data_IF_224961790163
#
_entry.id   IF_224961790163
#
_cell.length_a   1.000
_cell.length_b   1.000
_cell.length_c   1.000
_cell.angle_alpha   90.00
_cell.angle_beta   90.00
_cell.angle_gamma   90.00
#
_symmetry.space_group_name_H-M   'P 1'
#
loop_
_entity.id
_entity.type
_entity.pdbx_description
1 polymer ?
#
# COMPACT_ATOMS: atom_id res chain seq x y z
N UNK A 1 32.60 -27.21 36.31
CA UNK A 1 31.53 -25.86 36.23
C UNK A 1 31.70 -24.90 35.61
N UNK A 2 32.78 -24.47 35.09
CA UNK A 2 33.14 -22.89 34.01
C UNK A 2 32.45 -22.96 32.99
N UNK A 3 32.81 -24.44 32.32
CA UNK A 3 31.83 -24.50 31.13
C UNK A 3 30.58 -24.66 31.12
N UNK A 4 29.71 -25.02 32.30
CA UNK A 4 28.22 -25.08 32.02
C UNK A 4 28.22 -23.52 32.36
N UNK A 5 28.78 -22.73 33.07
CA UNK A 5 27.99 -21.28 33.37
C UNK A 5 28.48 -20.66 32.02
N UNK A 6 29.29 -20.80 31.40
CA UNK A 6 29.22 -19.96 29.45
C UNK A 6 28.18 -20.68 28.67
N UNK A 7 27.83 -21.90 29.14
CA UNK A 7 26.27 -22.53 28.04
C UNK A 7 24.95 -21.91 28.50
N UNK A 8 25.20 -21.78 29.91
CA UNK A 8 23.72 -21.39 30.94
C UNK A 8 24.02 -19.66 30.14
N UNK A 9 24.78 -18.90 30.36
CA UNK A 9 25.04 -17.64 30.08
C UNK A 9 24.86 -17.00 28.36
N UNK A 10 25.23 -18.42 27.97
CA UNK A 10 24.59 -17.45 26.37
C UNK A 10 23.38 -18.26 25.78
N UNK A 11 23.16 -19.57 26.91
CA UNK A 11 21.40 -19.67 26.66
C UNK A 11 20.56 -18.39 27.19
N UNK A 12 21.15 -18.00 28.18
CA UNK A 12 20.47 -16.42 28.88
C UNK A 12 20.89 -15.59 28.04
N UNK A 13 21.60 -14.92 26.68
CA UNK A 13 21.82 -14.37 26.04
C UNK A 13 21.16 -14.02 25.25
N UNK A 14 20.69 -15.29 24.52
CA UNK A 14 19.04 -15.78 23.66
C UNK A 14 18.18 -15.52 24.20
N UNK A 15 17.95 -15.72 25.63
CA UNK A 15 16.85 -15.63 26.21
C UNK A 15 16.24 -13.93 26.49
N UNK A 16 17.03 -13.35 26.70
CA UNK A 16 17.53 -12.09 26.76
C UNK A 16 17.82 -11.28 25.43
N UNK A 17 17.16 -11.89 23.84
CA UNK A 17 16.49 -11.32 22.70
C UNK A 17 14.84 -10.71 23.73
N UNK A 18 15.32 -9.35 24.32
CA UNK A 18 13.71 -8.91 24.72
C UNK A 18 12.70 -9.60 23.78
N UNK A 19 11.62 -10.13 24.35
CA UNK A 19 10.76 -10.89 23.69
C UNK A 19 10.33 -9.86 22.19
N UNK A 20 10.37 -10.15 21.53
CA UNK A 20 10.18 -9.19 20.24
C UNK A 20 9.02 -10.07 19.92
N UNK A 21 8.64 -8.93 20.30
CA UNK A 21 6.26 -9.30 20.24
C UNK A 21 6.76 -9.14 19.12
N UNK A 22 6.55 -10.35 18.03
CA UNK A 22 5.57 -10.49 17.01
C UNK A 22 4.22 -10.33 17.06
N UNK A 23 4.21 -9.29 17.86
CA UNK A 23 2.62 -8.32 17.47
C UNK A 23 3.08 -8.20 16.22
N UNK A 24 2.54 -8.83 15.34
CA UNK A 24 2.11 -7.95 13.85
C UNK A 24 1.36 -6.95 14.27
N UNK A 25 2.35 -5.60 14.89
CA UNK A 25 1.55 -4.70 14.85
C UNK A 25 1.39 -4.10 13.49
N UNK A 26 0.36 -4.53 12.62
CA UNK A 26 -0.25 -3.62 11.47
C UNK A 26 0.12 -2.04 11.96
N UNK A 27 1.30 -1.39 12.21
CA UNK A 27 1.37 -0.25 12.27
C UNK A 27 1.49 0.03 11.00
N UNK A 28 0.76 0.34 10.04
CA UNK A 28 0.95 1.19 8.68
C UNK A 28 2.33 1.86 8.99
N UNK A 29 3.16 2.19 8.96
CA UNK A 29 4.14 3.16 8.72
C UNK A 29 4.00 4.45 7.98
N UNK A 30 2.84 4.09 7.18
CA UNK A 30 2.26 5.03 5.82
C UNK A 30 1.27 6.01 6.42
N UNK A 31 1.39 7.22 6.84
CA UNK A 31 0.35 8.13 7.41
C UNK A 31 0.11 9.52 6.29
N UNK A 32 -1.22 9.53 6.28
CA UNK A 32 -1.53 10.48 5.01
C UNK A 32 -1.95 12.04 5.79
N UNK A 33 -0.67 12.65 5.58
CA UNK A 33 -0.26 13.94 6.19
C UNK A 33 0.49 14.62 5.17
N UNK A 34 1.10 14.20 3.93
CA UNK A 34 1.56 15.69 2.84
C UNK A 34 3.06 15.29 3.20
N UNK A 35 3.44 14.31 4.25
CA UNK A 35 4.99 14.17 3.86
C UNK A 35 5.53 12.75 3.83
N UNK A 36 6.19 12.45 2.47
CA UNK A 36 6.63 11.55 2.22
C UNK A 36 7.76 10.73 2.24
N UNK A 37 8.34 10.87 4.02
CA UNK A 37 9.11 10.48 4.44
C UNK A 37 9.03 9.02 4.66
N UNK A 38 7.56 8.27 5.29
CA UNK A 38 7.01 7.29 5.17
C UNK A 38 7.13 6.40 4.15
N UNK A 39 7.14 6.50 2.97
CA UNK A 39 7.54 6.07 1.88
C UNK A 39 8.56 5.81 1.61
N UNK A 40 9.99 5.95 2.29
CA UNK A 40 10.96 5.27 1.43
C UNK A 40 10.94 4.02 1.98
N UNK A 41 11.45 3.52 1.10
CA UNK A 41 11.87 2.02 0.78
C UNK A 41 10.65 1.47 1.01
N UNK A 42 8.97 1.97 0.06
CA UNK A 42 8.26 1.01 -0.03
C UNK A 42 8.32 0.51 -1.78
N UNK A 43 7.70 -0.14 -2.20
CA UNK A 43 7.24 -0.57 -3.47
C UNK A 43 7.24 0.67 -4.07
N UNK A 44 7.54 0.60 -5.73
CA UNK A 44 7.35 1.88 -6.12
C UNK A 44 7.48 1.28 -7.77
N UNK A 45 6.79 1.96 -8.58
CA UNK A 45 6.54 1.45 -10.49
C UNK A 45 6.58 2.93 -10.94
N UNK A 46 7.97 3.18 -11.55
CA UNK A 46 7.79 3.89 -12.11
C UNK A 46 7.18 3.55 -13.74
N UNK A 47 6.55 5.31 -13.85
CA UNK A 47 5.82 5.02 -15.72
C UNK A 47 6.85 6.23 -16.46
N UNK A 48 6.79 5.46 -17.50
CA UNK A 48 7.33 6.27 -18.83
C UNK A 48 6.79 7.92 -18.92
N UNK A 49 7.67 9.15 -18.30
CA UNK A 49 7.44 10.34 -18.74
C UNK A 49 7.32 10.51 -20.29
N UNK A 50 6.28 11.19 -20.33
CA UNK A 50 5.49 11.90 -21.77
C UNK A 50 5.43 10.64 -22.93
N UNK A 51 4.83 9.74 -21.85
CA UNK A 51 4.21 8.52 -22.64
C UNK A 51 2.78 9.39 -23.17
N UNK A 52 2.18 9.94 -22.64
CA UNK A 52 1.20 11.16 -23.19
C UNK A 52 1.82 12.37 -23.39
N UNK A 53 0.93 13.52 -24.04
CA UNK A 53 1.24 14.20 -24.46
C UNK A 53 0.69 15.60 -23.13
N UNK A 54 0.19 15.69 -22.51
CA UNK A 54 -0.65 16.48 -21.62
C UNK A 54 -0.04 16.08 -20.20
N UNK A 55 1.21 17.17 -20.02
CA UNK A 55 1.99 17.05 -18.67
C UNK A 55 1.13 16.87 -17.22
N UNK A 56 0.00 17.60 -17.12
CA UNK A 56 -1.00 17.20 -16.51
C UNK A 56 -1.80 16.11 -15.85
N UNK A 57 -1.86 15.26 -16.65
CA UNK A 57 -2.56 13.90 -16.65
C UNK A 57 -1.06 12.73 -16.36
N UNK A 58 0.14 13.25 -17.20
CA UNK A 58 1.16 12.47 -17.19
C UNK A 58 1.24 11.73 -15.82
N UNK A 59 1.70 10.92 -15.16
CA UNK A 59 2.09 10.19 -14.52
C UNK A 59 3.44 9.90 -14.22
N UNK A 60 4.54 10.15 -13.36
CA UNK A 60 5.50 9.39 -13.56
C UNK A 60 6.08 8.52 -12.57
N UNK A 61 5.25 8.03 -11.73
CA UNK A 61 4.87 6.93 -10.79
C UNK A 61 3.98 6.49 -9.85
N UNK A 62 4.23 5.42 -9.42
CA UNK A 62 2.72 4.75 -8.26
C UNK A 62 3.86 4.31 -7.27
N UNK A 63 4.38 5.18 -5.72
CA UNK A 63 4.33 4.40 -4.85
C UNK A 63 2.91 3.35 -4.19
N UNK A 64 3.10 2.06 -3.55
CA UNK A 64 1.85 1.38 -2.76
C UNK A 64 2.34 0.43 -2.17
N UNK A 65 1.26 0.55 -1.10
CA UNK A 65 1.27 -0.38 -0.02
C UNK A 65 -0.29 -0.66 0.61
N UNK A 66 0.09 -1.87 1.36
CA UNK A 66 -1.26 -2.42 1.45
C UNK A 66 -1.48 -3.26 3.22
N UNK A 67 -2.62 -2.75 3.73
CA UNK A 67 -2.82 -3.23 5.21
C UNK A 67 -4.22 -4.18 4.44
N UNK A 68 -4.42 -4.88 5.72
CA UNK A 68 -5.70 -5.48 6.00
C UNK A 68 -7.31 -4.71 5.25
N UNK A 69 -7.13 -3.33 5.15
CA UNK A 69 -8.08 -2.41 5.50
C UNK A 69 -8.05 -1.75 3.67
N UNK A 70 -6.89 -1.29 3.69
CA UNK A 70 -6.65 -0.11 2.85
C UNK A 70 -5.25 -0.75 1.76
N UNK A 71 -5.67 -0.08 0.87
CA UNK A 71 -4.33 0.31 0.02
C UNK A 71 -4.03 1.58 0.13
N UNK A 72 -2.89 1.88 0.16
CA UNK A 72 -2.07 3.06 0.46
C UNK A 72 -1.11 3.44 -1.12
N UNK A 73 -1.87 5.19 -1.89
CA UNK A 73 -0.71 5.28 -2.54
C UNK A 73 -0.25 6.65 -2.46
N UNK A 74 1.18 6.69 -2.98
CA UNK A 74 2.06 7.69 -2.97
C UNK A 74 2.00 7.96 -4.74
N UNK A 75 1.56 9.13 -5.31
CA UNK A 75 1.25 8.89 -6.75
C UNK A 75 2.09 10.51 -7.02
N UNK A 76 2.74 10.22 -8.31
CA UNK A 76 3.43 11.32 -8.57
C UNK A 76 3.00 11.51 -10.33
N UNK A 77 3.01 13.13 -10.66
CA UNK A 77 2.02 13.49 -11.78
C UNK A 77 3.53 14.52 -12.47
N UNK A 78 3.77 14.34 -13.65
CA UNK A 78 5.06 15.51 -14.26
C UNK A 78 4.98 17.16 -13.98
N UNK A 79 3.71 17.39 -14.38
CA UNK A 79 3.54 18.66 -13.99
C UNK A 79 2.69 18.94 -12.88
N UNK A 80 2.53 20.07 -12.69
CA UNK A 80 1.27 20.57 -11.53
C UNK A 80 1.05 21.75 -11.02
N UNK A 81 -0.11 22.64 -11.40
CA UNK A 81 -0.22 24.11 -11.01
C UNK A 81 -1.17 23.75 -9.83
N UNK A 82 -0.94 24.86 -8.96
CA UNK A 82 -1.88 25.15 -7.56
C UNK A 82 -2.84 25.09 -7.60
N UNK A 83 -3.83 25.65 -9.11
CA UNK A 83 -5.20 26.13 -9.02
C UNK A 83 -5.67 24.89 -10.20
N UNK A 84 -5.01 23.96 -10.55
CA UNK A 84 -5.18 22.55 -11.46
C UNK A 84 -5.36 21.57 -10.35
N UNK A 85 -6.89 21.39 -10.65
CA UNK A 85 -7.14 20.03 -9.75
C UNK A 85 -7.15 19.11 -10.23
N UNK A 86 -6.72 17.50 -9.97
CA UNK A 86 -6.23 16.34 -10.39
C UNK A 86 -7.40 16.08 -10.56
N UNK A 87 -7.93 14.83 -11.22
CA UNK A 87 -8.81 13.85 -10.47
C UNK A 87 -8.38 12.82 -11.96
N UNK A 88 -8.69 11.81 -11.15
CA UNK A 88 -7.97 10.29 -11.90
C UNK A 88 -8.76 9.29 -11.21
N UNK A 89 -8.30 8.03 -11.63
CA UNK A 89 -9.31 6.87 -10.50
C UNK A 89 -8.44 5.82 -10.47
N UNK A 90 -8.65 4.91 -9.70
CA UNK A 90 -7.59 3.82 -9.48
C UNK A 90 -8.37 2.52 -9.50
N UNK A 91 -8.09 2.22 -10.39
CA UNK A 91 -9.12 0.91 -11.50
C UNK A 91 -8.75 -0.30 -10.49
N UNK A 92 -10.02 -0.93 -9.47
CA UNK A 92 -9.35 -2.27 -9.17
C UNK A 92 -9.76 -3.92 -9.82
N UNK A 93 -8.90 -4.01 -11.19
CA UNK A 93 -9.01 -4.91 -11.66
C UNK A 93 -10.00 -6.76 -11.44
N UNK A 94 -9.39 -6.86 -9.64
CA UNK A 94 -10.02 -8.25 -8.87
C UNK A 94 -11.09 -7.40 -8.18
N UNK A 95 -11.97 -6.52 -8.09
CA UNK A 95 -12.54 -6.51 -7.26
C UNK A 95 -14.32 -6.84 -7.24
N UNK A 96 -14.77 -7.22 -6.61
CA UNK A 96 -15.71 -8.35 -6.13
C UNK A 96 -17.22 -7.63 -5.94
N UNK A 97 -17.04 -6.01 -5.16
CA UNK A 97 -18.17 -5.30 -5.04
C UNK A 97 -18.18 -4.40 -5.78
N UNK A 98 -19.33 -3.57 -5.79
CA UNK A 98 -19.35 -2.24 -5.84
C UNK A 98 -19.82 -2.23 -7.29
N UNK A 99 -20.27 -0.98 -8.24
CA UNK A 99 -20.83 -0.85 -9.41
C UNK A 99 -19.26 -0.74 -10.44
N UNK A 100 -19.33 -1.57 -11.21
CA UNK A 100 -18.20 -1.78 -12.54
C UNK A 100 -18.32 -1.08 -14.00
N UNK A 101 -16.84 -0.66 -14.48
CA UNK A 101 -17.27 0.38 -16.04
C UNK A 101 -16.35 -1.14 -16.46
N UNK A 102 -16.49 -0.57 -17.93
CA UNK A 102 -15.34 -1.40 -18.61
C UNK A 102 -14.39 -0.44 -18.96
N UNK A 103 -13.00 -0.76 -18.87
CA UNK A 103 -11.85 -0.93 -18.68
C UNK A 103 -11.41 -1.51 -19.56
N UNK A 104 -10.43 -0.50 -21.01
CA UNK A 104 -9.69 -1.07 -21.82
C UNK A 104 -8.34 -1.02 -21.53
N UNK A 105 -7.54 -1.60 -20.89
CA UNK A 105 -6.22 -1.65 -20.44
C UNK A 105 -5.65 -1.18 -21.62
N UNK A 106 -4.01 -1.01 -21.64
CA UNK A 106 -3.35 -0.56 -22.50
C UNK A 106 -3.04 -1.94 -23.36
N UNK A 107 -3.10 -1.83 -25.02
CA UNK A 107 -2.78 -2.80 -25.61
C UNK A 107 -4.01 -4.09 -25.81
N UNK A 108 -5.19 -3.67 -24.83
CA UNK A 108 -6.34 -4.91 -25.20
C UNK A 108 -7.29 -4.09 -25.69
N UNK A 109 -8.11 -5.16 -27.01
CA UNK A 109 -9.42 -4.63 -27.26
C UNK A 109 -10.50 -4.78 -26.39
N UNK A 110 -10.00 -6.32 -25.86
CA UNK A 110 -11.18 -6.44 -24.94
C UNK A 110 -11.51 -5.75 -23.59
N UNK A 111 -12.69 -5.40 -22.75
CA UNK A 111 -12.94 -4.55 -21.82
C UNK A 111 -12.72 -5.52 -20.29
N UNK A 112 -12.29 -5.17 -19.98
CA UNK A 112 -12.31 -5.51 -18.33
C UNK A 112 -13.10 -4.91 -17.41
N UNK A 113 -14.54 -5.79 -16.71
CA UNK A 113 -15.10 -4.83 -16.04
C UNK A 113 -14.92 -4.37 -14.73
N UNK A 114 -14.44 -3.48 -14.03
CA UNK A 114 -14.10 -3.47 -12.97
C UNK A 114 -14.35 -2.07 -12.48
N UNK A 115 -14.65 -2.02 -10.64
CA UNK A 115 -15.22 -1.22 -9.67
C UNK A 115 -13.56 -0.03 -9.74
N UNK A 116 -14.07 1.19 -9.46
CA UNK A 116 -12.97 2.01 -9.58
C UNK A 116 -13.29 3.05 -8.13
N UNK A 117 -12.26 3.72 -7.82
CA UNK A 117 -12.18 4.78 -6.96
C UNK A 117 -12.18 6.08 -7.68
N UNK A 118 -12.61 7.06 -7.67
CA UNK A 118 -12.62 8.52 -8.12
C UNK A 118 -11.77 9.31 -7.33
N UNK A 119 -10.68 10.01 -7.51
CA UNK A 119 -9.49 10.63 -6.50
C UNK A 119 -9.39 11.46 -7.71
N UNK A 120 -9.76 12.66 -6.56
CA UNK A 120 -10.20 14.35 -6.93
C UNK A 120 -8.95 14.90 -5.90
N UNK A 121 -8.27 16.35 -6.17
CA UNK A 121 -7.29 16.97 -5.32
C UNK A 121 -7.88 18.33 -5.84
N UNK A 122 -8.11 19.43 -4.74
CA UNK A 122 -8.23 20.29 -4.94
C UNK A 122 -7.60 21.83 -3.66
N UNK A 123 -7.52 22.82 -4.12
CA UNK A 123 -6.95 23.62 -3.10
C UNK A 123 -7.99 24.24 -2.28
N UNK A 124 -7.73 24.19 -1.42
CA UNK A 124 -8.70 24.71 -0.27
C UNK A 124 -8.04 26.50 0.46
N UNK A 125 -8.63 27.38 0.95
CA UNK A 125 -8.08 28.38 1.38
C UNK A 125 -9.09 28.81 2.32
N UNK A 126 -9.36 28.51 3.76
CA UNK A 126 -9.97 29.21 4.78
C UNK A 126 -9.18 29.29 5.82
N UNK A 127 -10.05 30.03 7.03
CA UNK A 127 -9.53 30.51 8.58
C UNK A 127 -8.64 29.89 8.70
N UNK A 128 -8.70 28.30 8.52
CA UNK A 128 -8.52 27.12 9.40
C UNK A 128 -7.15 26.56 8.51
N UNK A 129 -6.95 26.58 7.44
CA UNK A 129 -6.55 25.68 6.60
C UNK A 129 -5.95 26.13 4.96
N UNK A 130 -4.53 25.94 4.38
CA UNK A 130 -4.33 26.23 3.50
C UNK A 130 -3.49 25.63 2.73
N UNK A 131 -4.12 24.69 1.78
CA UNK A 131 -3.45 23.30 1.35
C UNK A 131 -4.22 22.82 0.24
N UNK A 132 -3.48 21.92 -0.33
CA UNK A 132 -4.53 20.94 -1.11
C UNK A 132 -4.79 19.65 -0.45
N UNK A 133 -6.33 19.26 -0.64
CA UNK A 133 -7.04 18.26 -0.66
C UNK A 133 -6.99 17.53 -1.68
N UNK A 134 -7.09 16.04 -0.48
CA UNK A 134 -7.27 14.45 -1.88
C UNK A 134 -8.55 14.32 -1.17
N UNK A 135 -9.39 14.37 -2.35
CA UNK A 135 -10.51 13.23 -1.92
C UNK A 135 -11.04 11.78 -2.69
N UNK A 136 -10.97 11.25 -1.50
CA UNK A 136 -11.18 9.40 -2.36
C UNK A 136 -13.06 9.51 -2.68
N UNK A 137 -13.54 9.02 -3.49
CA UNK A 137 -14.99 8.69 -3.47
C UNK A 137 -14.85 7.44 -4.52
N UNK A 138 -16.14 7.28 -3.81
CA UNK A 138 -16.83 5.48 -4.17
C UNK A 138 -18.54 5.67 -4.93
N UNK A 139 -18.83 5.53 -5.72
CA UNK A 139 -20.16 4.96 -6.15
C UNK A 139 -21.05 6.62 -5.80
N UNK A 140 -20.14 7.72 -6.25
CA UNK A 140 -20.45 8.92 -6.03
C UNK A 140 -20.61 9.53 -4.65
N UNK A 141 -19.88 8.35 -3.46
CA UNK A 141 -20.14 8.89 -2.31
C UNK A 141 -18.55 9.27 -1.29
N UNK A 142 -18.18 10.25 -0.93
CA UNK A 142 -16.92 10.85 -0.27
C UNK A 142 -16.83 9.71 1.00
N UNK A 143 -15.36 8.79 0.77
CA UNK A 143 -15.09 7.86 1.81
C UNK A 143 -14.15 8.76 2.41
N UNK A 144 -12.98 8.75 1.57
CA UNK A 144 -11.88 9.86 2.64
C UNK A 144 -11.52 11.16 2.37
N UNK A 145 -10.95 11.91 2.84
CA UNK A 145 -10.62 13.14 2.37
C UNK A 145 -9.38 13.64 3.21
N UNK A 146 -8.45 14.20 2.85
CA UNK A 146 -6.92 13.90 3.56
C UNK A 146 -6.04 15.02 2.58
N UNK A 147 -4.99 15.79 4.13
CA UNK A 147 -4.23 16.99 3.63
C UNK A 147 -3.28 16.27 2.91
N UNK A 148 -3.02 15.64 1.56
CA UNK A 148 -1.64 14.92 1.57
C UNK A 148 -0.65 15.51 0.49
N UNK A 149 -0.47 16.46 0.60
CA UNK A 149 0.33 17.30 -0.39
C UNK A 149 1.05 18.32 0.31
N UNK A 150 2.29 18.41 0.15
CA UNK A 150 2.88 19.41 1.20
C UNK A 150 3.24 20.56 -0.35
N UNK A 151 3.24 20.42 -1.38
CA UNK A 151 3.30 21.11 -2.46
C UNK A 151 2.12 21.74 -3.57
N UNK A 152 2.38 21.66 -4.87
CA UNK A 152 1.58 22.08 -5.83
C UNK A 152 0.42 20.72 -6.41
N UNK A 153 0.30 19.83 -5.27
CA UNK A 153 -0.54 18.44 -5.83
C UNK A 153 0.30 17.39 -7.23
N UNK A 154 1.76 17.87 -7.35
CA UNK A 154 2.63 17.18 -8.26
C UNK A 154 2.60 15.73 -7.18
N UNK A 155 2.71 15.82 -5.79
CA UNK A 155 3.08 14.40 -5.25
C UNK A 155 1.60 14.72 -4.12
N UNK A 156 0.87 13.16 -4.31
CA UNK A 156 0.18 13.08 -3.53
C UNK A 156 0.03 11.81 -3.24
N UNK A 157 -0.32 11.67 -1.63
CA UNK A 157 -0.80 10.51 -0.87
C UNK A 157 -1.88 10.60 -0.34
N UNK A 158 -2.76 9.37 -0.48
CA UNK A 158 -4.04 8.82 0.06
C UNK A 158 -4.14 7.57 0.11
N UNK A 159 -5.63 7.19 0.50
CA UNK A 159 -6.18 5.35 0.93
C UNK A 159 -7.11 4.85 0.09
N UNK A 160 -7.64 3.77 0.17
CA UNK A 160 -9.24 3.77 -0.45
C UNK A 160 -9.47 2.80 0.16
N UNK A 161 -10.06 2.17 0.92
CA UNK A 161 -11.18 1.42 1.35
C UNK A 161 -10.91 0.00 0.80
N UNK A 162 -10.49 -1.13 0.81
CA UNK A 162 -10.78 -2.05 0.14
C UNK A 162 -12.13 -3.01 0.61
N UNK A 163 -12.53 -2.67 1.43
CA UNK A 163 -14.00 -3.34 1.52
C UNK A 163 -14.88 -2.53 0.88
N UNK A 164 -15.04 -1.66 0.57
CA UNK A 164 -15.66 -1.01 -0.86
C UNK A 164 -15.91 -2.03 -1.98
N UNK A 165 -14.72 -2.25 -2.58
CA UNK A 165 -14.35 -3.07 -3.57
C UNK A 165 -14.10 -5.08 -2.85
N UNK A 166 -14.47 -5.45 -1.55
CA UNK A 166 -14.58 -6.90 -1.52
C UNK A 166 -13.06 -7.34 -1.42
N UNK A 167 -12.32 -6.41 -1.12
CA UNK A 167 -10.87 -6.72 -1.13
C UNK A 167 -10.06 -7.13 0.64
N UNK A 168 -10.83 -6.32 1.31
CA UNK A 168 -10.05 -6.54 2.39
C UNK A 168 -10.13 -7.38 3.21
N UNK A 169 -9.38 -7.77 4.46
CA UNK A 169 -8.95 -9.01 5.30
C UNK A 169 -7.37 -9.19 5.15
N UNK A 170 -6.88 -10.25 5.03
CA UNK A 170 -5.43 -10.56 5.23
C UNK A 170 -5.30 -11.45 4.51
N UNK A 171 -3.89 -11.55 3.49
CA UNK A 171 -3.70 -12.57 2.18
C UNK A 171 -4.89 -12.26 1.28
N UNK A 172 -5.50 -11.03 0.68
CA UNK A 172 -6.08 -11.19 -0.24
C UNK A 172 -5.21 -10.50 -1.52
N UNK A 173 -5.19 -10.84 -2.61
CA UNK A 173 -4.76 -10.55 -3.66
C UNK A 173 -5.57 -9.02 -4.18
N UNK A 174 -4.38 -7.82 -4.27
CA UNK A 174 -5.23 -6.61 -4.79
C UNK A 174 -4.40 -6.54 -6.13
N UNK A 175 -5.13 -6.17 -6.96
CA UNK A 175 -4.71 -5.61 -8.58
C UNK A 175 -5.49 -5.02 -9.17
N UNK A 176 -4.87 -3.38 -9.30
CA UNK A 176 -4.82 -2.08 -9.39
C UNK A 176 -4.10 -1.84 -10.62
N UNK A 177 -4.59 -0.58 -10.97
CA UNK A 177 -3.80 0.32 -11.89
C UNK A 177 -4.47 1.86 -12.00
N UNK A 178 -3.47 2.87 -12.05
CA UNK A 178 -4.03 3.84 -12.24
C UNK A 178 -4.42 4.76 -13.43
N UNK A 179 -5.85 5.38 -13.51
CA UNK A 179 -6.28 5.96 -15.19
C UNK A 179 -6.55 7.25 -14.93
N UNK A 180 -5.97 8.05 -15.86
CA UNK A 180 -5.84 9.67 -16.01
C UNK A 180 -7.63 10.22 -16.46
N UNK A 181 -8.03 11.08 -15.94
CA UNK A 181 -9.27 11.16 -16.55
C UNK A 181 -9.11 11.61 -17.96
N UNK A 182 -10.65 11.25 -18.73
CA UNK A 182 -10.77 10.95 -19.85
C UNK A 182 -10.92 12.77 -20.98
N UNK A 183 -9.84 13.24 -20.72
CA UNK A 183 -9.71 14.52 -22.31
C UNK A 183 -8.91 13.54 -23.31
N UNK A 184 -9.57 13.05 -24.05
CA UNK A 184 -8.93 12.87 -25.88
C UNK A 184 -7.54 11.27 -25.38
N UNK A 185 -7.15 11.63 -24.40
CA UNK A 185 -5.75 10.08 -24.08
C UNK A 185 -5.99 9.78 -22.89
N UNK A 186 -5.91 8.79 -22.60
CA UNK A 186 -5.59 8.16 -21.46
C UNK A 186 -4.54 7.71 -21.18
N UNK A 187 -3.84 7.88 -19.88
CA UNK A 187 -2.91 7.47 -19.36
C UNK A 187 -2.71 6.29 -18.04
N UNK A 188 -2.27 4.96 -18.19
CA UNK A 188 -2.77 3.89 -17.64
C UNK A 188 -1.12 3.98 -16.87
N UNK A 189 -0.90 3.63 -15.77
CA UNK A 189 -0.20 4.30 -14.64
C UNK A 189 -0.04 2.95 -13.62
N UNK A 190 1.18 1.87 -13.73
CA UNK A 190 1.62 1.41 -14.63
C UNK A 190 1.10 0.86 -16.31
N UNK A 191 1.94 0.78 -16.99
CA UNK A 191 0.91 0.31 -18.20
C UNK A 191 0.93 -0.96 -17.96
N UNK A 192 1.00 -1.96 -16.62
CA UNK A 192 0.71 -3.39 -16.51
C UNK A 192 0.27 -2.95 -15.02
N UNK A 193 -0.64 -3.65 -14.67
CA UNK A 193 -1.63 -4.04 -13.01
C UNK A 193 -0.18 -3.75 -11.99
N UNK A 194 -0.48 -3.48 -11.17
CA UNK A 194 0.57 -3.49 -9.60
C UNK A 194 -0.03 -4.39 -9.15
N UNK A 195 -0.06 -5.88 -8.80
CA UNK A 195 -0.19 -6.42 -8.00
C UNK A 195 0.30 -6.84 -6.66
N UNK A 196 -0.51 -7.13 -5.67
CA UNK A 196 -0.17 -6.97 -4.16
C UNK A 196 -0.67 -7.73 -3.36
N UNK A 197 0.00 -8.52 -2.33
CA UNK A 197 -1.27 -9.20 -1.21
C UNK A 197 -0.98 -8.03 -0.16
N UNK A 198 -2.35 -8.21 0.58
CA UNK A 198 -2.25 -7.38 1.90
C UNK A 198 -2.45 -8.60 2.89
N UNK A 199 -1.67 -7.94 4.18
CA UNK A 199 -1.28 -8.36 5.02
C UNK A 199 0.39 -8.66 5.31
N UNK A 200 0.45 -9.74 6.36
CA UNK A 200 1.72 -10.46 6.76
C UNK A 200 2.21 -11.93 5.65
N UNK A 201 3.47 -11.54 4.72
CA UNK A 201 4.01 -12.12 4.26
C UNK A 201 4.13 -13.80 4.15
N UNK A 202 4.39 -14.39 3.67
CA UNK A 202 4.04 -15.93 4.01
C UNK A 202 5.43 -16.26 4.01
N UNK A 203 6.47 -15.63 4.39
CA UNK A 203 7.98 -15.83 5.15
C UNK A 203 7.89 -15.04 6.44
N UNK A 204 6.54 -14.31 7.09
CA UNK A 204 6.90 -13.56 8.15
C UNK A 204 5.98 -14.59 9.21
N UNK A 205 4.80 -15.59 8.43
CA UNK A 205 4.41 -16.66 8.75
C UNK A 205 5.14 -18.09 9.03
N UNK A 206 6.16 -18.31 7.90
CA UNK A 206 6.67 -18.79 7.65
C UNK A 206 8.07 -19.18 8.98
N UNK A 207 8.23 -18.29 9.09
CA UNK A 207 9.46 -18.01 10.37
C UNK A 207 8.65 -18.17 11.61
N UNK A 208 7.55 -17.60 12.17
CA UNK A 208 6.81 -18.45 13.50
C UNK A 208 6.67 -19.81 13.14
N UNK A 209 6.26 -20.48 12.55
CA UNK A 209 6.55 -21.89 12.44
C UNK A 209 7.93 -22.50 12.44
N UNK A 210 8.67 -21.78 11.63
CA UNK A 210 10.91 -22.59 11.84
C UNK A 210 10.53 -22.27 13.47
N UNK A 211 10.57 -21.28 14.06
CA UNK A 211 11.01 -20.89 15.53
C UNK A 211 9.72 -21.88 16.68
N UNK A 212 8.91 -21.98 16.51
CA UNK A 212 8.01 -22.97 17.41
C UNK A 212 8.57 -24.12 16.72
N UNK A 213 8.97 -24.54 15.58
CA UNK A 213 9.55 -25.98 15.60
C UNK A 213 10.92 -26.24 16.56
N UNK A 214 11.63 -25.43 15.57
CA UNK A 214 12.85 -25.50 16.36
C UNK A 214 12.84 -25.43 18.37
N UNK A 215 11.81 -24.57 18.78
CA UNK A 215 11.60 -24.01 19.85
C UNK A 215 11.44 -25.71 20.64
N UNK A 216 10.29 -26.29 20.06
CA UNK A 216 9.63 -27.48 20.47
C UNK A 216 11.19 -28.59 20.37
N UNK A 217 11.66 -28.83 19.52
CA UNK A 217 12.63 -29.56 19.65
C UNK A 217 13.32 -29.32 20.31
N UNK A 218 14.04 -28.30 20.56
CA UNK A 218 15.23 -28.21 21.34
C UNK A 218 14.95 -28.48 23.15
N UNK A 219 13.50 -28.18 23.57
CA UNK A 219 12.74 -28.47 24.74
C UNK A 219 12.77 -30.01 24.83
N UNK A 220 12.30 -30.78 23.83
CA UNK A 220 12.27 -32.29 23.80
C UNK A 220 13.57 -32.69 24.03
N UNK A 221 14.74 -32.53 23.64
CA UNK A 221 16.24 -32.74 23.91
C UNK A 221 16.77 -32.90 25.33
N UNK A 222 16.07 -30.99 25.68
CA UNK A 222 16.68 -31.21 26.71
C UNK A 222 16.06 -31.92 28.03
N UNK A 223 14.68 -32.29 27.53
CA UNK A 223 13.94 -33.21 28.74
C UNK A 223 14.35 -34.27 28.88
N UNK A 224 14.94 -35.12 27.79
CA UNK A 224 15.54 -36.38 27.45
C UNK A 224 16.84 -36.32 28.18
N UNK A 225 17.10 -35.54 28.51
CA UNK A 225 18.60 -35.33 28.48
C UNK A 225 18.52 -35.21 30.24
N UNK A 226 17.46 -34.54 30.74
CA UNK A 226 17.48 -34.38 32.73
C UNK A 226 17.08 -35.44 33.21
N UNK A 227 16.36 -36.26 32.46
CA UNK A 227 15.74 -37.81 32.86
C UNK A 227 16.94 -38.86 32.76
N UNK A 228 18.31 -38.59 32.74
CA UNK A 228 19.65 -39.77 33.00
C UNK A 228 20.31 -38.84 34.17
#
# INVERSE_FOLDING_TARGET
MKNVFRIVFVLLLVMVVPSARVLAADSTNIVIDGNFQDWIGKPYVEDPKHDIKSPWLDFLGVGYYADDKYLYLHVIRQAANKSEPWHFNVVMLNGTKGPTLPQYLFGSTKPVYAPQFDVTTYYASNSSHNGIVVKVSFNGQQLESTFSSNNNAKEIEFRVPLASVGLDGVNKEVKFVLKSDVKDVVDWAPERPIIITTGPTLWQISSVFFFIIVSAAAYRVYKNKASV
#
